data_IF_669130582024
#
_entry.id   IF_669130582024
#
_cell.length_a   1.000
_cell.length_b   1.000
_cell.length_c   1.000
_cell.angle_alpha   90.00
_cell.angle_beta   90.00
_cell.angle_gamma   90.00
#
_symmetry.space_group_name_H-M   'P 1'
#
loop_
_entity.id
_entity.type
_entity.pdbx_description
1 polymer ?
#
# COMPACT_ATOMS: atom_id res chain seq x y z
N UNK A 1 34.74 -55.28 -25.40
CA UNK A 1 35.36 -54.45 -24.09
C UNK A 1 35.69 -53.42 -24.88
N UNK A 2 35.34 -52.14 -23.86
CA UNK A 2 35.57 -50.79 -23.11
C UNK A 2 35.55 -49.28 -24.65
N UNK A 3 35.53 -48.78 -24.87
CA UNK A 3 34.43 -48.14 -23.60
C UNK A 3 33.51 -46.35 -25.01
N UNK A 4 32.41 -46.75 -25.07
CA UNK A 4 31.38 -45.39 -24.44
C UNK A 4 32.10 -44.17 -24.77
N UNK A 5 31.62 -43.49 -25.17
CA UNK A 5 31.18 -42.10 -25.04
C UNK A 5 30.36 -41.28 -26.24
N UNK A 6 29.41 -41.81 -25.90
CA UNK A 6 27.77 -41.14 -26.21
C UNK A 6 27.81 -39.65 -26.17
N UNK A 7 27.25 -38.93 -27.30
CA UNK A 7 27.39 -37.49 -26.99
C UNK A 7 25.97 -37.56 -25.76
N UNK A 8 25.70 -37.04 -24.65
CA UNK A 8 24.37 -36.64 -24.04
C UNK A 8 23.89 -35.24 -24.59
N UNK A 9 22.76 -35.17 -25.54
CA UNK A 9 21.60 -34.47 -25.56
C UNK A 9 21.81 -33.54 -24.57
N UNK A 10 21.88 -32.39 -23.82
CA UNK A 10 21.89 -31.68 -22.49
C UNK A 10 20.72 -30.40 -23.28
N UNK A 11 19.58 -30.88 -23.49
CA UNK A 11 18.38 -30.62 -24.03
C UNK A 11 17.11 -30.90 -23.32
N UNK A 12 17.14 -31.21 -22.08
CA UNK A 12 15.61 -30.74 -21.30
C UNK A 12 15.57 -29.88 -20.06
N UNK A 13 15.83 -28.99 -19.70
CA UNK A 13 15.69 -27.63 -18.29
C UNK A 13 15.31 -26.57 -18.91
N UNK A 14 14.56 -26.10 -19.96
CA UNK A 14 14.31 -25.01 -20.21
C UNK A 14 12.56 -25.30 -20.21
N UNK A 15 12.25 -25.66 -19.77
CA UNK A 15 9.88 -25.99 -19.92
C UNK A 15 9.54 -25.71 -18.32
N UNK A 16 9.74 -24.63 -17.35
CA UNK A 16 8.78 -24.52 -16.97
C UNK A 16 8.87 -23.34 -16.17
N UNK A 17 9.18 -21.91 -16.66
CA UNK A 17 8.81 -20.51 -16.69
C UNK A 17 8.15 -20.05 -18.14
N UNK A 18 6.32 -20.61 -17.71
CA UNK A 18 5.61 -20.21 -18.73
C UNK A 18 3.73 -20.46 -18.04
N UNK A 19 4.35 -20.32 -16.88
CA UNK A 19 2.91 -19.43 -16.00
C UNK A 19 3.26 -17.82 -15.80
N UNK A 20 4.40 -17.83 -16.91
CA UNK A 20 3.68 -15.76 -16.15
C UNK A 20 2.13 -16.16 -17.06
N UNK A 21 1.25 -15.68 -16.43
CA UNK A 21 -0.61 -15.26 -16.85
C UNK A 21 0.05 -14.31 -17.55
N UNK A 22 -0.36 -14.51 -19.01
CA UNK A 22 -0.17 -13.57 -20.14
C UNK A 22 -1.53 -12.54 -19.68
N UNK A 23 -1.01 -11.44 -19.27
CA UNK A 23 -2.13 -10.59 -19.27
C UNK A 23 -2.78 -9.88 -20.76
N UNK A 24 -4.31 -10.34 -20.30
CA UNK A 24 -5.00 -10.52 -21.66
C UNK A 24 -5.20 -8.61 -21.91
N UNK A 25 -5.18 -8.58 -23.16
CA UNK A 25 -4.71 -6.77 -23.58
C UNK A 25 -6.13 -6.33 -23.66
N UNK A 26 -6.74 -5.96 -22.65
CA UNK A 26 -8.22 -5.08 -22.61
C UNK A 26 -7.96 -3.94 -23.25
N UNK A 27 -8.75 -3.60 -24.30
CA UNK A 27 -9.06 -2.10 -25.06
C UNK A 27 -9.16 -0.87 -24.23
N UNK A 28 -9.30 -1.27 -22.71
CA UNK A 28 -10.02 -0.45 -22.10
C UNK A 28 -8.34 0.44 -20.95
N UNK A 29 -8.94 2.08 -20.71
CA UNK A 29 -8.04 2.36 -20.04
C UNK A 29 -8.20 2.34 -18.65
N UNK A 30 -7.09 2.27 -17.71
CA UNK A 30 -7.09 1.99 -16.69
C UNK A 30 -8.30 2.36 -15.51
N UNK A 31 -8.58 3.60 -16.01
CA UNK A 31 -9.75 4.14 -14.91
C UNK A 31 -10.80 3.37 -15.50
N UNK A 32 -11.16 3.41 -16.62
CA UNK A 32 -12.58 2.30 -17.28
C UNK A 32 -12.08 1.00 -16.38
N UNK A 33 -11.08 0.42 -16.75
CA UNK A 33 -10.61 -1.24 -15.88
C UNK A 33 -11.42 -1.01 -14.84
N UNK A 34 -11.08 0.35 -13.60
CA UNK A 34 -10.63 0.09 -12.39
C UNK A 34 -12.26 0.21 -12.01
N UNK A 35 -13.42 1.51 -13.22
CA UNK A 35 -14.33 1.42 -12.55
C UNK A 35 -15.19 0.13 -13.23
N UNK A 36 -14.81 -0.81 -14.17
CA UNK A 36 -15.18 -2.23 -14.17
C UNK A 36 -14.93 -2.42 -13.10
N UNK A 37 -13.80 -3.05 -12.52
CA UNK A 37 -13.35 -3.47 -11.48
C UNK A 37 -14.29 -3.57 -10.68
N UNK A 38 -14.48 -2.49 -9.87
CA UNK A 38 -15.28 -2.05 -8.69
C UNK A 38 -16.65 -2.29 -8.69
N UNK A 39 -17.01 -2.18 -10.36
CA UNK A 39 -18.75 -2.40 -10.45
C UNK A 39 -18.70 -4.09 -10.31
N UNK A 40 -17.93 -4.78 -11.18
CA UNK A 40 -18.27 -6.40 -10.76
C UNK A 40 -18.13 -6.66 -9.43
N UNK A 41 -17.40 -6.02 -8.83
CA UNK A 41 -17.06 -6.50 -7.19
C UNK A 41 -18.48 -6.26 -6.59
N UNK A 42 -19.35 -5.31 -7.04
CA UNK A 42 -20.40 -4.26 -6.23
C UNK A 42 -21.63 -5.10 -6.52
N UNK A 43 -21.68 -5.79 -7.88
CA UNK A 43 -22.65 -6.99 -8.32
C UNK A 43 -22.42 -7.92 -7.55
N UNK A 44 -20.98 -8.74 -7.70
CA UNK A 44 -21.03 -9.92 -7.10
C UNK A 44 -21.67 -9.73 -5.28
N UNK A 45 -20.86 -8.91 -4.96
CA UNK A 45 -20.89 -8.57 -3.12
C UNK A 45 -22.40 -7.98 -3.29
N UNK A 46 -23.30 -7.44 -3.48
CA UNK A 46 -24.31 -7.05 -3.23
C UNK A 46 -25.57 -8.48 -2.35
N UNK A 47 -25.09 -9.68 -2.53
CA UNK A 47 -25.47 -10.25 -1.51
C UNK A 47 -24.94 -10.51 -0.56
N UNK A 48 -23.99 -9.76 0.44
CA UNK A 48 -23.43 -9.58 1.50
C UNK A 48 -23.35 -8.39 1.93
N UNK A 49 -24.29 -7.63 2.18
CA UNK A 49 -24.05 -6.74 3.54
C UNK A 49 -23.63 -5.14 3.20
N UNK A 50 -22.21 -5.06 2.76
CA UNK A 50 -21.12 -4.02 2.90
C UNK A 50 -20.84 -3.50 1.55
N UNK A 51 -20.66 -1.94 1.72
CA UNK A 51 -20.65 -1.33 0.47
C UNK A 51 -18.91 -0.91 -0.32
N UNK A 52 -19.09 -1.02 -1.13
CA UNK A 52 -17.65 -0.37 -1.52
C UNK A 52 -16.79 0.78 -0.81
N UNK A 53 -17.00 1.77 -0.18
CA UNK A 53 -16.26 2.59 0.91
C UNK A 53 -15.62 1.29 2.05
N UNK A 54 -16.19 -0.12 2.31
CA UNK A 54 -15.29 -1.32 3.10
C UNK A 54 -14.09 -1.88 2.24
N UNK A 55 -14.12 -1.77 0.98
CA UNK A 55 -13.37 -2.60 0.19
C UNK A 55 -12.44 -1.35 -0.30
N UNK A 56 -12.74 -0.18 -0.42
CA UNK A 56 -11.75 0.76 -0.70
C UNK A 56 -11.69 1.76 0.91
N UNK A 57 -12.02 1.70 1.49
CA UNK A 57 -12.19 2.79 3.19
C UNK A 57 -11.42 1.60 3.95
N UNK A 58 -11.43 1.94 5.45
CA UNK A 58 -10.70 1.94 6.57
C UNK A 58 -10.59 0.48 6.85
N UNK A 59 -8.88 0.33 6.96
CA UNK A 59 -8.50 -0.72 8.20
C UNK A 59 -8.29 -0.56 9.41
N UNK A 60 -9.67 -0.85 10.07
CA UNK A 60 -9.77 -0.59 11.74
C UNK A 60 -8.54 -0.91 12.55
N UNK A 61 -7.93 -1.91 11.98
CA UNK A 61 -7.08 -2.71 12.37
C UNK A 61 -5.83 -2.05 12.99
N UNK A 62 -5.66 -0.56 12.37
CA UNK A 62 -4.66 0.43 12.25
C UNK A 62 -4.74 1.25 13.23
N UNK A 63 -5.81 1.58 14.24
CA UNK A 63 -6.06 2.07 15.45
C UNK A 63 -5.92 1.50 16.31
N UNK A 64 -5.45 0.26 15.94
CA UNK A 64 -4.95 -0.99 17.03
C UNK A 64 -3.09 -0.12 17.66
N UNK A 65 -3.03 0.42 16.23
CA UNK A 65 -1.01 0.84 16.46
C UNK A 65 -1.44 2.19 16.99
N UNK A 66 -2.54 2.91 17.53
CA UNK A 66 -2.12 4.19 18.01
C UNK A 66 -1.77 3.72 19.69
N UNK A 67 -1.37 5.27 20.07
CA UNK A 67 -0.78 5.23 21.21
C UNK A 67 -1.22 6.43 22.55
N UNK A 68 -2.41 5.47 23.30
CA UNK A 68 -2.32 6.72 24.27
C UNK A 68 -1.80 7.58 25.36
N UNK A 69 -1.56 8.94 25.06
CA UNK A 69 -0.78 9.50 26.21
C UNK A 69 -1.91 10.70 26.64
N UNK A 70 -2.01 10.99 27.67
CA UNK A 70 -2.83 11.81 28.36
C UNK A 70 -3.99 11.86 27.83
N UNK A 71 -5.15 10.55 27.49
CA UNK A 71 -6.77 10.85 26.99
C UNK A 71 -6.63 10.60 25.47
N UNK A 72 -5.22 11.43 24.97
CA UNK A 72 -5.00 11.53 23.42
C UNK A 72 -4.46 10.39 22.74
N UNK A 73 -5.25 9.65 21.68
CA UNK A 73 -4.56 8.56 20.85
C UNK A 73 -3.91 9.73 19.51
N UNK A 74 -2.38 8.96 19.74
CA UNK A 74 -1.50 9.30 18.78
C UNK A 74 -0.74 8.72 17.53
N UNK A 75 -0.54 8.31 16.61
CA UNK A 75 0.14 7.40 15.42
C UNK A 75 1.38 7.60 16.10
N UNK A 76 2.00 6.08 15.94
CA UNK A 76 3.24 6.29 16.31
C UNK A 76 4.18 6.88 15.08
N UNK A 77 5.51 7.30 15.76
CA UNK A 77 6.40 8.22 14.61
C UNK A 77 7.72 7.14 14.63
N UNK A 78 7.46 7.05 12.95
CA UNK A 78 8.34 6.04 12.46
C UNK A 78 9.46 7.19 12.01
N UNK A 79 10.71 7.27 12.33
CA UNK A 79 12.35 7.73 11.22
C UNK A 79 12.72 6.54 10.15
N UNK A 80 12.22 4.72 10.62
CA UNK A 80 13.26 3.94 9.07
C UNK A 80 12.03 3.63 8.49
N UNK A 81 12.95 4.15 7.29
CA UNK A 81 12.58 3.14 6.16
C UNK A 81 12.63 1.58 5.66
N UNK A 82 11.57 0.99 5.69
CA UNK A 82 12.01 -0.70 5.62
C UNK A 82 11.79 -1.10 4.15
N UNK A 83 10.82 0.18 3.47
CA UNK A 83 9.91 -0.79 2.12
C UNK A 83 11.25 -1.01 0.94
N UNK A 84 11.12 -2.40 0.72
CA UNK A 84 12.06 -2.88 -0.35
C UNK A 84 11.58 -3.14 -1.69
N UNK A 85 10.60 -2.83 -2.01
CA UNK A 85 9.69 -2.23 -3.41
C UNK A 85 9.65 -0.59 -3.89
N UNK A 86 10.29 -0.65 -5.25
CA UNK A 86 10.18 0.81 -5.65
C UNK A 86 9.10 1.65 -5.00
N UNK A 87 9.72 2.90 -4.39
CA UNK A 87 8.85 3.64 -3.11
C UNK A 87 9.10 5.12 -3.74
N UNK A 88 10.06 5.38 -4.81
CA UNK A 88 10.29 6.40 -5.12
C UNK A 88 9.04 7.94 -5.69
N UNK A 89 8.65 7.42 -5.95
CA UNK A 89 6.62 8.02 -6.67
C UNK A 89 6.41 8.12 -5.41
N UNK A 90 5.97 7.32 -4.43
CA UNK A 90 5.13 7.39 -3.28
C UNK A 90 6.07 8.39 -2.40
N UNK A 91 7.76 8.04 -1.86
CA UNK A 91 7.84 9.62 -1.00
C UNK A 91 7.44 10.87 -1.85
N UNK A 92 7.76 11.40 -2.76
CA UNK A 92 7.91 12.31 -3.64
C UNK A 92 6.60 12.67 -3.33
N UNK A 93 5.30 11.90 -3.59
CA UNK A 93 3.84 12.37 -3.91
C UNK A 93 3.18 12.88 -1.99
N UNK A 94 3.45 12.07 -1.61
CA UNK A 94 3.18 12.45 -0.05
C UNK A 94 4.07 13.53 0.70
N UNK A 95 5.34 13.99 0.55
CA UNK A 95 5.82 14.53 0.73
C UNK A 95 5.77 16.13 -0.02
N UNK A 96 5.14 16.14 -1.26
CA UNK A 96 4.28 16.89 -2.07
C UNK A 96 3.04 17.73 -1.19
N UNK A 97 2.19 16.36 -1.29
CA UNK A 97 0.60 16.60 -0.46
C UNK A 97 0.95 17.45 0.50
N UNK A 98 2.16 16.74 1.49
CA UNK A 98 2.13 17.44 2.88
C UNK A 98 2.43 18.34 2.66
N UNK A 99 3.38 18.86 2.28
CA UNK A 99 4.10 20.38 1.71
C UNK A 99 3.20 21.55 1.56
N UNK A 100 2.16 20.90 0.58
CA UNK A 100 0.96 21.98 -0.08
C UNK A 100 -0.19 22.21 1.48
N UNK A 101 -0.12 20.93 2.35
CA UNK A 101 -1.02 21.52 3.25
C UNK A 101 -0.26 22.23 4.47
N UNK A 102 0.90 22.24 4.85
CA UNK A 102 1.52 22.52 5.80
C UNK A 102 2.39 23.50 5.10
N UNK A 103 2.75 24.32 4.42
CA UNK A 103 3.74 25.20 4.17
C UNK A 103 4.88 25.69 5.09
N UNK A 104 4.10 25.92 6.11
CA UNK A 104 5.19 26.60 7.09
C UNK A 104 6.35 25.47 7.91
N UNK A 105 5.61 24.06 8.07
CA UNK A 105 6.08 23.23 8.52
C UNK A 105 7.86 22.40 7.84
N UNK A 106 8.29 22.05 8.65
CA UNK A 106 10.09 22.05 8.30
C UNK A 106 10.04 20.17 8.05
N UNK A 107 9.69 19.76 7.25
CA UNK A 107 9.75 18.00 6.89
C UNK A 107 11.02 17.61 7.37
N UNK A 108 11.02 16.46 8.56
CA UNK A 108 12.48 15.97 8.95
C UNK A 108 12.20 14.58 8.42
N UNK A 109 11.14 13.85 8.48
CA UNK A 109 11.49 12.14 7.61
C UNK A 109 10.28 12.11 6.53
N UNK A 110 10.18 11.28 5.60
CA UNK A 110 9.42 10.89 4.69
C UNK A 110 9.94 9.51 4.98
N UNK A 111 8.86 8.53 5.05
CA UNK A 111 9.65 7.16 5.46
C UNK A 111 8.33 6.04 5.45
N UNK A 112 8.56 4.69 4.81
CA UNK A 112 7.51 4.00 4.91
C UNK A 112 8.17 2.24 5.49
N UNK A 113 7.13 2.05 6.77
CA UNK A 113 7.64 1.57 7.92
C UNK A 113 7.75 0.02 7.58
N UNK A 114 6.99 0.10 6.38
CA UNK A 114 6.66 -1.11 6.13
C UNK A 114 7.77 -1.62 5.65
N UNK A 115 8.15 -3.65 5.37
CA UNK A 115 9.11 -3.90 4.60
C UNK A 115 8.64 -4.29 3.31
N UNK A 116 6.98 -4.53 2.78
CA UNK A 116 6.37 -4.71 1.66
C UNK A 116 4.97 -4.25 1.98
N UNK A 117 4.12 -4.48 0.00
CA UNK A 117 2.95 -4.22 0.59
C UNK A 117 2.20 -5.31 1.64
N UNK A 118 0.98 -4.68 2.14
CA UNK A 118 0.37 -5.51 3.03
C UNK A 118 -0.93 -5.57 2.19
N UNK A 119 -0.60 -7.16 1.87
CA UNK A 119 -1.50 -7.77 0.86
C UNK A 119 -2.82 -8.43 1.24
N UNK A 120 -3.88 -8.06 0.65
CA UNK A 120 -5.53 -9.02 0.72
C UNK A 120 -6.03 -9.64 0.37
N UNK A 121 -6.41 -10.90 0.43
CA UNK A 121 -7.34 -11.52 -0.64
C UNK A 121 -9.13 -11.41 -0.55
N UNK A 122 -9.40 -11.14 -1.44
CA UNK A 122 -11.00 -10.96 -1.29
C UNK A 122 -11.68 -12.05 -1.89
N UNK A 123 -12.88 -12.44 -1.67
CA UNK A 123 -13.13 -14.16 -2.05
C UNK A 123 -14.66 -13.76 -2.09
N UNK A 124 -15.50 -14.69 -3.29
CA UNK A 124 -17.15 -14.24 -3.58
C UNK A 124 -17.22 -15.88 -2.94
N UNK A 125 -17.65 -16.44 -2.13
CA UNK A 125 -18.00 -18.08 -2.47
C UNK A 125 -16.88 -18.67 -2.64
N UNK A 126 -15.75 -18.70 -1.48
CA UNK A 126 -14.38 -19.29 -1.58
C UNK A 126 -13.66 -18.88 -3.02
N UNK A 127 -14.12 -18.38 -4.22
CA UNK A 127 -13.55 -17.95 -5.26
C UNK A 127 -12.91 -17.02 -5.29
N UNK A 128 -11.34 -16.50 -5.99
CA UNK A 128 -11.13 -15.19 -5.40
C UNK A 128 -11.41 -14.65 -6.27
N UNK A 129 -11.83 -13.19 -6.06
CA UNK A 129 -12.54 -12.10 -7.30
C UNK A 129 -11.45 -11.09 -7.32
N UNK A 130 -10.68 -10.77 -5.95
CA UNK A 130 -9.21 -9.50 -6.33
C UNK A 130 -8.88 -9.57 -4.91
N UNK A 131 -7.47 -8.70 -5.24
CA UNK A 131 -6.22 -8.85 -4.60
C UNK A 131 -6.39 -7.39 -4.26
N UNK A 132 -5.97 -6.96 -2.79
CA UNK A 132 -5.89 -5.61 -2.58
C UNK A 132 -4.56 -5.24 -1.83
N UNK A 133 -3.72 -4.49 -2.58
CA UNK A 133 -2.30 -4.15 -1.46
C UNK A 133 -2.66 -3.27 -1.31
N UNK A 134 -2.34 -2.62 0.07
CA UNK A 134 -1.99 -1.10 0.76
C UNK A 134 -0.40 -0.86 1.58
N UNK A 135 0.11 0.42 1.16
CA UNK A 135 1.26 0.58 1.78
C UNK A 135 0.93 2.11 2.31
N UNK A 136 1.97 2.37 3.54
CA UNK A 136 1.69 3.75 4.33
C UNK A 136 2.71 4.25 4.66
N UNK A 137 2.90 5.64 4.11
CA UNK A 137 3.80 6.49 4.00
C UNK A 137 3.50 7.13 5.12
N UNK A 138 4.56 7.71 5.89
CA UNK A 138 4.70 8.83 7.25
C UNK A 138 5.36 9.92 6.94
N UNK A 139 4.92 11.10 6.83
CA UNK A 139 5.63 12.36 6.97
C UNK A 139 5.71 13.11 8.38
N UNK A 140 6.99 13.03 8.95
CA UNK A 140 7.04 13.96 10.09
C UNK A 140 7.96 15.34 10.39
N UNK A 141 7.23 16.22 10.03
CA UNK A 141 7.57 17.15 10.20
C UNK A 141 7.41 18.30 11.72
N UNK A 142 8.78 19.26 11.65
CA UNK A 142 8.86 20.11 12.36
C UNK A 142 7.67 21.54 13.01
N UNK A 143 6.83 21.73 13.27
CA UNK A 143 6.16 23.15 13.37
C UNK A 143 6.32 24.34 14.11
N UNK A 144 7.37 25.06 14.19
CA UNK A 144 7.47 26.17 15.13
C UNK A 144 8.60 25.55 15.51
N UNK A 145 8.86 25.97 17.07
CA UNK A 145 9.05 25.14 18.26
C UNK A 145 8.96 23.77 19.82
N UNK A 146 7.33 23.97 18.91
CA UNK A 146 7.33 23.80 20.54
C UNK A 146 6.32 22.05 19.87
N UNK A 147 6.25 22.11 18.59
CA UNK A 147 5.85 20.12 18.77
C UNK A 147 6.18 20.16 17.04
N UNK A 148 5.43 19.00 16.73
CA UNK A 148 5.60 17.98 15.14
C UNK A 148 4.30 17.60 14.69
N UNK A 149 4.48 17.83 13.49
CA UNK A 149 2.90 17.03 12.90
C UNK A 149 3.64 16.00 12.48
N UNK A 150 2.39 14.56 12.13
CA UNK A 150 2.88 13.26 12.44
C UNK A 150 1.81 13.22 11.48
N UNK A 151 2.27 12.60 9.73
CA UNK A 151 0.97 12.63 9.05
C UNK A 151 1.16 11.46 8.29
N UNK A 152 -0.23 10.96 8.36
CA UNK A 152 -0.09 9.44 7.40
C UNK A 152 -0.88 9.66 5.89
N UNK A 153 -0.30 8.98 5.02
CA UNK A 153 -0.85 8.62 3.78
C UNK A 153 -0.82 7.67 3.33
N UNK A 154 -1.78 7.00 2.74
CA UNK A 154 -2.02 5.61 1.85
C UNK A 154 -1.99 5.69 0.42
N UNK A 155 -1.40 4.70 -0.06
CA UNK A 155 -0.93 4.10 -1.72
C UNK A 155 -1.62 2.91 -1.48
N UNK A 156 -2.79 2.46 -2.36
CA UNK A 156 -3.75 1.52 -2.71
C UNK A 156 -4.02 1.12 -4.06
N UNK A 157 -3.54 -0.45 -4.71
CA UNK A 157 -3.93 -1.25 -5.55
C UNK A 157 -4.66 -1.97 -5.25
N UNK A 158 -5.28 -2.31 -6.29
CA UNK A 158 -6.43 -3.58 -6.91
C UNK A 158 -6.06 -4.77 -8.22
N UNK A 159 -6.06 -5.64 -8.13
CA UNK A 159 -6.40 -6.06 -9.23
C UNK A 159 -7.09 -7.66 -8.86
N UNK A 160 -7.88 -7.91 -10.38
CA UNK A 160 -8.03 -9.36 -10.68
C UNK A 160 -6.96 -10.03 -10.91
N UNK A 161 -7.97 -11.57 -10.27
CA UNK A 161 -6.95 -12.93 -10.61
C UNK A 161 -6.69 -12.31 -12.56
N UNK A 162 -5.18 -12.91 -12.64
CA UNK A 162 -4.67 -12.59 -14.10
C UNK A 162 -4.58 -11.07 -14.95
N UNK A 163 -4.86 -10.02 -13.98
CA UNK A 163 -4.63 -8.65 -14.66
C UNK A 163 -3.65 -7.64 -14.01
N UNK A 164 -3.54 -6.57 -14.41
CA UNK A 164 -2.72 -5.62 -13.91
C UNK A 164 -3.32 -4.81 -12.48
N UNK A 165 -2.19 -4.73 -11.62
CA UNK A 165 -2.28 -3.63 -10.68
C UNK A 165 -2.34 -2.42 -11.18
N UNK A 166 -4.07 -1.84 -10.80
CA UNK A 166 -4.13 -0.63 -10.85
C UNK A 166 -4.75 0.31 -9.84
N UNK A 167 -4.37 1.38 -9.63
CA UNK A 167 -4.82 2.25 -8.51
C UNK A 167 -6.22 2.98 -8.40
N UNK A 168 -6.37 3.27 -7.63
CA UNK A 168 -7.97 3.66 -7.32
C UNK A 168 -7.67 5.48 -7.06
N UNK A 169 -8.80 5.78 -7.61
CA UNK A 169 -8.73 7.25 -7.98
C UNK A 169 -8.54 7.56 -6.35
N UNK A 170 -7.81 8.75 -5.87
CA UNK A 170 -7.51 9.38 -4.97
C UNK A 170 -6.89 8.19 -3.56
N UNK A 171 -6.26 7.39 -4.13
CA UNK A 171 -5.34 6.70 -3.27
C UNK A 171 -3.67 6.19 -3.99
N UNK A 172 -3.22 7.80 -4.46
CA UNK A 172 -1.88 7.94 -4.51
C UNK A 172 -1.89 9.24 -4.71
N UNK A 173 -1.33 9.82 -3.40
CA UNK A 173 -1.53 9.13 -2.04
C UNK A 173 -3.26 9.96 -1.30
N UNK A 174 -3.74 9.17 -0.88
CA UNK A 174 -4.33 9.66 -0.03
C UNK A 174 -4.50 10.01 1.53
N UNK A 175 -4.41 11.30 1.89
CA UNK A 175 -4.57 11.96 3.18
C UNK A 175 -5.15 11.01 3.66
N UNK A 176 -4.97 10.41 5.23
CA UNK A 176 -5.92 9.93 6.04
C UNK A 176 -5.67 10.47 7.48
N UNK A 177 -4.57 11.26 7.62
CA UNK A 177 -4.56 11.56 9.04
C UNK A 177 -3.58 12.33 9.24
N UNK A 178 -3.32 13.42 9.87
CA UNK A 178 -2.34 14.17 10.75
C UNK A 178 -2.48 14.49 12.68
N UNK A 179 -1.24 14.34 13.07
CA UNK A 179 -1.52 14.19 14.85
C UNK A 179 -0.62 15.96 14.49
N UNK A 180 -0.86 16.50 15.53
CA UNK A 180 -0.30 17.52 16.61
C UNK A 180 0.16 16.89 17.30
N UNK A 181 1.61 17.01 17.44
CA UNK A 181 2.75 16.02 18.71
C UNK A 181 3.13 16.96 19.38
N UNK A 182 3.16 17.08 21.04
CA UNK A 182 3.57 18.16 21.79
C UNK A 182 5.09 17.47 21.79
N UNK A 183 6.28 18.27 22.33
CA UNK A 183 7.75 18.15 21.94
C UNK A 183 7.64 16.83 23.53
N UNK A 184 7.12 17.04 24.40
CA UNK A 184 6.81 16.20 25.57
C UNK A 184 5.88 14.90 24.69
N UNK A 185 6.01 14.39 24.30
CA UNK A 185 4.59 13.54 23.82
C UNK A 185 5.74 12.58 22.38
N UNK A 186 6.46 14.04 21.73
CA UNK A 186 7.25 12.64 20.31
C UNK A 186 8.27 11.78 21.14
N UNK A 187 9.35 11.60 22.54
CA UNK A 187 10.07 10.09 22.51
C UNK A 187 9.05 9.14 23.23
N UNK A 188 8.08 9.09 23.35
CA UNK A 188 6.82 8.43 23.66
C UNK A 188 6.37 7.84 22.79
N UNK A 189 6.35 8.43 21.39
CA UNK A 189 5.71 7.93 20.05
C UNK A 189 6.88 7.48 19.48
N UNK A 190 8.02 7.53 19.53
CA UNK A 190 9.27 7.25 18.92
C UNK A 190 9.23 5.88 18.51
N UNK A 191 8.98 4.93 17.92
CA UNK A 191 9.43 3.48 16.91
C UNK A 191 10.71 3.40 16.42
N UNK A 192 11.63 2.27 16.68
CA UNK A 192 12.77 2.24 16.00
C UNK A 192 12.14 1.19 14.64
#
# INVERSE_FOLDING_TARGET
MKKQLTVLLLALILANSANAQVYKDIKQTPKERLNTLLRDIKRGIQKTGDSLNELLGYDSSRDKTLVEIDGVMYMPVYTTNRFTADSTGMYVACRADFMRRYSHANVISTVIPQETWDETVIKDNKKVVMYKRSVWCYVLAKDGEDGYINARYAFKQLRKPGQKWLTPEGYWPKFERADAIPNAHYKKLKKQ
#
